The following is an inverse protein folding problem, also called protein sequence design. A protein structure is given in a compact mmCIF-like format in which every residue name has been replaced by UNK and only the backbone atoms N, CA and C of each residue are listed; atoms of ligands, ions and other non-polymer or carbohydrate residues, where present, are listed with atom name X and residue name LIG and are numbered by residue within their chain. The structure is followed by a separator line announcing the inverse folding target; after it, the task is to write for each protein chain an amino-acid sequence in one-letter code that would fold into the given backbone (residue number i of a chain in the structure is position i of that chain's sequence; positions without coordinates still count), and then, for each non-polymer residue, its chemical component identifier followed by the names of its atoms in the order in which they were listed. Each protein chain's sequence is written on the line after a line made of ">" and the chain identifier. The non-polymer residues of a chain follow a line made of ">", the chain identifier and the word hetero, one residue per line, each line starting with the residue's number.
data_IF_873082576673
#
_entry.id   IF_873082576673
#
_cell.length_a   1.000
_cell.length_b   1.000
_cell.length_c   1.000
_cell.angle_alpha   90.00
_cell.angle_beta   90.00
_cell.angle_gamma   90.00
#
_symmetry.space_group_name_H-M   'P 1'
#
loop_
_entity.id
_entity.type
_entity.pdbx_description
1 polymer ?
#
# COMPACT_ATOMS: atom_id res chain seq x y z
N UNK A 1 -16.72 -15.85 19.45
CA UNK A 1 -15.34 -16.09 18.86
C UNK A 1 -15.87 -17.15 17.75
N UNK A 2 -15.92 -16.98 16.50
CA UNK A 2 -15.91 -17.08 15.02
C UNK A 2 -15.05 -17.78 14.46
N UNK A 3 -14.46 -19.16 14.12
CA UNK A 3 -13.66 -19.66 13.97
C UNK A 3 -12.92 -19.39 12.21
N UNK A 4 -12.31 -17.89 12.23
CA UNK A 4 -11.87 -18.05 10.61
C UNK A 4 -11.10 -19.06 10.13
N UNK A 5 -11.75 -19.67 9.14
CA UNK A 5 -11.21 -20.26 8.18
C UNK A 5 -9.67 -19.74 7.50
N UNK A 6 -8.90 -20.43 8.15
CA UNK A 6 -7.48 -20.01 7.27
C UNK A 6 -7.62 -19.85 5.64
N UNK A 7 -7.25 -18.26 5.09
CA UNK A 7 -7.30 -18.35 3.98
C UNK A 7 -6.28 -18.96 3.00
N UNK A 8 -5.58 -19.27 3.79
CA UNK A 8 -4.23 -20.18 3.29
C UNK A 8 -4.44 -21.31 3.33
N UNK A 9 -5.75 -21.85 3.11
CA UNK A 9 -6.19 -23.34 3.46
C UNK A 9 -6.15 -23.84 1.91
N UNK A 10 -6.60 -23.00 1.27
CA UNK A 10 -6.60 -22.88 0.00
C UNK A 10 -4.98 -22.27 -1.42
N UNK A 11 -4.42 -21.99 -0.53
CA UNK A 11 -2.78 -22.11 -0.83
C UNK A 11 -2.24 -23.57 -0.64
N UNK A 12 -3.11 -24.29 0.40
CA UNK A 12 -2.30 -25.92 0.43
C UNK A 12 -2.86 -26.42 -0.71
N UNK A 13 -4.17 -26.56 -1.12
CA UNK A 13 -4.38 -26.66 -2.51
C UNK A 13 -3.35 -26.58 -3.55
N UNK A 14 -3.38 -25.76 -3.60
CA UNK A 14 -2.39 -25.40 -5.06
C UNK A 14 -1.04 -26.43 -5.21
N UNK A 15 -0.39 -26.36 -3.27
CA UNK A 15 1.59 -26.38 -3.24
C UNK A 15 1.03 -27.84 -3.15
N UNK A 16 -0.37 -29.04 -2.50
CA UNK A 16 -0.58 -30.11 -2.91
C UNK A 16 -0.72 -30.77 -4.28
N UNK A 17 -1.51 -30.06 -4.71
CA UNK A 17 -1.51 -30.23 -6.53
C UNK A 17 -0.45 -30.36 -7.27
N UNK A 18 0.41 -29.21 -7.03
CA UNK A 18 1.58 -28.59 -7.54
C UNK A 18 2.63 -28.41 -6.82
N UNK A 19 3.74 -29.89 -6.26
CA UNK A 19 4.69 -29.56 -4.66
C UNK A 19 5.84 -29.07 -5.77
N UNK A 20 6.04 -29.54 -6.67
CA UNK A 20 7.27 -28.93 -7.59
C UNK A 20 7.21 -27.24 -8.15
N UNK A 21 6.12 -27.01 -8.31
CA UNK A 21 5.84 -25.45 -8.97
C UNK A 21 6.43 -25.06 -7.34
N UNK A 22 5.32 -25.28 -6.63
CA UNK A 22 5.55 -24.67 -5.35
C UNK A 22 7.02 -24.09 -4.44
N UNK A 23 8.08 -25.50 -4.42
CA UNK A 23 9.10 -25.39 -4.42
C UNK A 23 10.04 -24.93 -5.41
N UNK A 24 9.65 -24.75 -6.70
CA UNK A 24 10.53 -23.85 -7.72
C UNK A 24 10.26 -22.08 -7.65
N UNK A 25 8.94 -21.98 -7.19
CA UNK A 25 8.34 -20.56 -6.91
C UNK A 25 9.14 -19.83 -5.31
N UNK A 26 9.06 -20.86 -4.54
CA UNK A 26 9.88 -20.53 -2.84
C UNK A 26 11.17 -20.14 -3.46
N UNK A 27 11.91 -21.51 -4.27
CA UNK A 27 13.46 -21.11 -4.97
C UNK A 27 13.96 -19.92 -5.46
N UNK A 28 13.37 -19.03 -6.78
CA UNK A 28 13.24 -18.02 -6.88
C UNK A 28 12.71 -16.74 -6.31
N UNK A 29 11.76 -17.28 -5.13
CA UNK A 29 11.54 -15.96 -4.57
C UNK A 29 12.97 -15.59 -3.96
N UNK A 30 13.27 -16.67 -3.27
CA UNK A 30 14.66 -16.63 -2.55
C UNK A 30 16.05 -15.85 -3.26
N UNK A 31 15.53 -16.65 -4.42
CA UNK A 31 16.95 -15.69 -5.74
C UNK A 31 16.89 -14.88 -6.12
N UNK A 32 15.91 -14.06 -6.03
CA UNK A 32 15.05 -12.61 -6.03
C UNK A 32 15.40 -11.95 -4.85
N UNK A 33 15.01 -12.26 -3.60
CA UNK A 33 15.69 -11.81 -2.36
C UNK A 33 16.81 -11.49 -2.56
N UNK A 34 17.53 -12.38 -2.59
CA UNK A 34 18.92 -12.29 -2.34
C UNK A 34 19.72 -11.39 -3.82
N UNK A 35 19.30 -11.30 -4.57
CA UNK A 35 19.84 -10.15 -5.53
C UNK A 35 19.36 -9.18 -5.30
N UNK A 36 18.17 -8.89 -4.98
CA UNK A 36 17.92 -7.44 -4.53
C UNK A 36 18.54 -6.74 -3.28
N UNK A 37 18.60 -7.62 -2.24
CA UNK A 37 19.49 -7.18 -1.30
C UNK A 37 20.85 -7.09 -1.47
N UNK A 38 21.45 -7.74 -2.38
CA UNK A 38 23.18 -7.81 -2.78
C UNK A 38 23.18 -6.29 -3.88
N UNK A 39 21.79 -6.04 -4.62
CA UNK A 39 21.92 -4.83 -5.14
C UNK A 39 21.63 -3.86 -4.48
N UNK A 40 20.86 -3.98 -3.01
CA UNK A 40 20.56 -2.62 -2.65
C UNK A 40 21.59 -2.35 -1.54
N UNK A 41 22.25 -3.30 -1.37
CA UNK A 41 23.71 -2.69 -0.56
C UNK A 41 24.98 -2.31 -1.57
N UNK A 42 24.76 -2.99 -2.68
CA UNK A 42 25.84 -1.62 -3.57
C UNK A 42 25.68 -0.87 -4.03
N UNK A 43 24.24 -0.31 -4.27
CA UNK A 43 23.45 1.01 -4.34
C UNK A 43 23.61 1.92 -3.43
N UNK A 44 24.00 1.16 -1.97
CA UNK A 44 23.69 2.10 -1.08
C UNK A 44 25.14 2.53 -0.74
N UNK A 45 26.08 1.92 -1.53
CA UNK A 45 27.85 2.00 -1.00
C UNK A 45 28.18 2.32 -2.36
N UNK A 46 27.50 2.69 -3.38
CA UNK A 46 28.01 2.79 -4.42
C UNK A 46 27.41 4.65 -5.31
N UNK A 47 25.91 4.59 -4.65
CA UNK A 47 25.25 5.66 -5.18
C UNK A 47 24.74 6.48 -4.64
N UNK A 48 25.13 6.48 -3.03
CA UNK A 48 24.37 7.50 -1.90
C UNK A 48 23.04 7.30 -2.52
N UNK A 49 22.15 6.28 -2.03
CA UNK A 49 20.87 6.08 -2.28
C UNK A 49 20.32 6.50 -0.50
N UNK A 50 21.25 6.09 0.47
CA UNK A 50 20.79 5.77 1.52
C UNK A 50 19.99 6.97 2.21
N UNK A 51 18.42 6.84 2.08
CA UNK A 51 17.52 7.49 3.20
C UNK A 51 17.21 9.06 1.90
N UNK A 52 17.26 8.97 0.44
CA UNK A 52 17.41 9.75 -0.06
C UNK A 52 15.82 10.32 -0.46
N UNK A 53 14.72 9.62 -0.28
CA UNK A 53 13.32 10.40 0.24
C UNK A 53 12.64 10.52 1.33
N UNK A 54 13.45 10.15 2.65
CA UNK A 54 13.60 10.34 3.85
C UNK A 54 14.26 11.47 4.06
N UNK A 55 15.45 11.75 3.59
CA UNK A 55 16.46 13.28 3.39
C UNK A 55 15.16 14.46 2.99
N UNK A 56 14.46 14.51 1.94
CA UNK A 56 13.50 15.26 1.42
C UNK A 56 12.62 15.93 2.92
N UNK A 57 12.42 15.01 3.56
CA UNK A 57 11.11 15.19 4.35
C UNK A 57 11.62 15.72 5.82
N UNK A 58 12.87 15.22 6.06
CA UNK A 58 14.04 15.76 7.20
C UNK A 58 14.38 17.31 7.09
N UNK A 59 14.88 17.49 6.00
CA UNK A 59 14.87 18.66 5.55
C UNK A 59 13.55 19.71 5.43
N UNK A 60 12.58 19.00 4.61
CA UNK A 60 11.23 19.88 4.48
C UNK A 60 10.02 20.12 5.86
N UNK A 61 10.88 19.59 6.69
CA UNK A 61 10.23 20.08 8.04
C UNK A 61 11.18 20.53 9.22
N UNK A 62 12.44 21.17 8.69
CA UNK A 62 13.07 21.99 9.43
C UNK A 62 13.18 23.07 8.69
N UNK A 63 13.27 23.21 7.61
CA UNK A 63 12.91 24.84 6.56
C UNK A 63 11.66 25.18 6.85
N UNK A 64 11.61 26.26 5.84
CA UNK A 64 10.28 26.74 5.40
C UNK A 64 9.60 25.83 4.38
N UNK A 65 8.90 25.51 4.55
CA UNK A 65 8.33 24.61 3.43
C UNK A 65 8.12 25.15 1.55
N UNK A 66 9.03 24.83 0.88
CA UNK A 66 8.90 24.69 -0.07
C UNK A 66 9.15 24.16 -1.67
N UNK A 67 8.01 24.11 -2.27
CA UNK A 67 7.27 23.00 -3.19
C UNK A 67 7.81 23.49 -5.08
N UNK A 68 9.36 24.02 -4.29
CA UNK A 68 10.36 24.12 -5.72
C UNK A 68 10.51 22.97 -6.81
N UNK A 69 11.18 22.03 -5.98
CA UNK A 69 11.85 21.35 -6.64
C UNK A 69 10.27 19.85 -7.02
N UNK A 70 10.45 19.87 -8.33
CA UNK A 70 9.83 18.50 -9.23
C UNK A 70 10.22 17.21 -8.67
N UNK A 71 9.03 16.28 -8.99
CA UNK A 71 8.98 15.00 -8.82
C UNK A 71 10.14 14.22 -9.51
N UNK A 72 11.14 13.23 -8.97
CA UNK A 72 12.06 12.61 -9.11
C UNK A 72 13.62 13.74 -9.18
N UNK A 73 13.63 14.78 -8.83
CA UNK A 73 14.80 15.74 -8.00
C UNK A 73 14.95 15.13 -6.76
N UNK A 74 16.52 15.04 -6.56
CA UNK A 74 16.65 14.79 -5.53
C UNK A 74 16.48 16.03 -3.98
N UNK A 75 15.82 15.35 -3.07
CA UNK A 75 15.12 16.23 -1.58
C UNK A 75 13.69 16.72 -2.27
N UNK A 76 13.67 16.25 -3.34
CA UNK A 76 11.87 16.85 -3.72
C UNK A 76 10.47 16.12 -2.57
N UNK A 77 10.51 17.54 -2.23
CA UNK A 77 9.25 17.01 -1.05
C UNK A 77 7.96 17.35 -1.52
N UNK A 78 6.79 16.09 -1.96
CA UNK A 78 5.94 16.39 -2.65
C UNK A 78 4.35 16.05 -1.91
N UNK A 79 4.29 16.09 -0.72
CA UNK A 79 3.44 15.45 0.39
C UNK A 79 2.88 16.55 0.89
N UNK A 80 1.35 16.75 1.17
CA UNK A 80 0.78 17.65 1.60
C UNK A 80 1.28 18.44 2.88
N UNK A 81 1.24 19.45 3.57
CA UNK A 81 1.87 20.21 4.71
C UNK A 81 1.29 19.81 5.94
N UNK A 82 0.28 18.68 6.28
CA UNK A 82 0.11 18.26 7.11
C UNK A 82 0.66 17.11 7.41
N UNK A 83 0.96 16.71 6.24
CA UNK A 83 2.28 14.92 6.50
C UNK A 83 3.77 15.73 7.23
N UNK A 84 3.68 17.17 6.86
CA UNK A 84 5.14 17.90 7.42
C UNK A 84 4.73 18.44 9.21
N UNK A 85 3.63 18.65 9.27
CA UNK A 85 3.18 18.98 11.03
C UNK A 85 3.11 17.81 11.70
N UNK A 86 2.72 16.29 11.36
CA UNK A 86 2.90 15.06 11.82
C UNK A 86 4.47 14.98 12.17
N UNK A 87 5.43 14.61 11.15
CA UNK A 87 6.73 14.78 11.61
C UNK A 87 7.72 15.72 12.08
N UNK A 88 7.31 16.98 11.73
CA UNK A 88 8.14 17.75 12.92
C UNK A 88 8.94 17.81 13.55
N UNK A 89 7.93 16.68 14.98
CA UNK A 89 8.88 16.63 15.88
C UNK A 89 9.83 15.45 15.98
N UNK A 90 9.52 14.86 15.36
CA UNK A 90 11.12 13.35 14.79
C UNK A 90 12.17 14.24 13.98
N UNK A 91 11.89 15.19 12.90
CA UNK A 91 12.63 15.73 12.53
C UNK A 91 13.66 17.12 12.91
N UNK A 92 12.79 17.19 14.27
CA UNK A 92 13.97 17.86 15.47
C UNK A 92 15.45 16.82 16.19
N UNK A 93 15.09 15.71 15.64
CA UNK A 93 16.35 14.87 15.76
C UNK A 93 17.36 15.09 14.78
N UNK A 94 19.26 15.15 14.97
CA UNK A 94 19.87 15.21 14.10
C UNK A 94 19.88 13.84 12.95
N UNK A 95 20.18 14.33 11.56
CA UNK A 95 19.74 13.41 10.32
C UNK A 95 19.72 11.87 10.56
N UNK A 96 21.01 11.22 11.21
CA UNK A 96 21.07 9.69 11.82
C UNK A 96 20.27 9.43 12.58
N UNK A 97 19.71 9.88 13.23
CA UNK A 97 18.73 9.37 13.70
C UNK A 97 17.56 9.20 13.39
N UNK A 98 16.79 10.76 12.73
CA UNK A 98 15.39 10.93 11.76
C UNK A 98 15.63 9.46 11.09
N UNK A 99 16.59 9.68 10.06
CA UNK A 99 17.05 8.55 9.53
C UNK A 99 16.72 7.10 9.72
N UNK A 100 17.32 6.54 11.41
CA UNK A 100 16.65 5.55 11.85
C UNK A 100 15.60 4.98 12.35
N UNK A 101 14.95 5.87 13.16
CA UNK A 101 13.82 5.82 13.15
C UNK A 101 12.63 5.71 11.71
N UNK A 102 13.29 6.16 11.09
CA UNK A 102 11.96 6.18 9.80
C UNK A 102 12.15 4.41 9.16
N UNK A 103 13.35 4.27 9.38
CA UNK A 103 13.99 2.84 9.39
C UNK A 103 13.22 1.99 10.06
N UNK A 104 13.27 1.82 11.36
CA UNK A 104 12.55 1.35 12.34
C UNK A 104 10.95 1.03 11.94
N UNK A 105 10.53 2.54 11.73
CA UNK A 105 8.95 2.79 11.37
C UNK A 105 8.56 2.11 10.35
N UNK A 106 9.29 1.82 9.36
CA UNK A 106 8.76 1.08 8.26
C UNK A 106 9.27 -0.37 8.17
N UNK A 107 10.02 -1.09 8.82
CA UNK A 107 10.43 -2.10 9.44
C UNK A 107 9.12 -2.73 10.25
N UNK A 108 8.70 -2.01 11.11
CA UNK A 108 7.62 -2.43 12.25
C UNK A 108 6.53 -2.76 11.07
N UNK A 109 6.16 -1.76 10.63
CA UNK A 109 5.11 -1.79 9.54
C UNK A 109 4.80 -3.29 9.00
N UNK A 110 6.42 -3.57 8.14
CA UNK A 110 7.07 -4.99 6.95
C UNK A 110 6.48 -5.93 7.76
N UNK A 111 7.26 -5.71 9.09
CA UNK A 111 6.45 -7.41 10.01
C UNK A 111 5.48 -7.61 10.34
N UNK A 112 4.50 -6.33 11.14
CA UNK A 112 3.81 -6.34 11.08
C UNK A 112 2.89 -7.02 9.78
N UNK A 113 3.34 -6.18 8.48
CA UNK A 113 2.33 -6.93 7.40
C UNK A 113 2.52 -7.98 7.00
N UNK A 114 3.92 -8.64 6.93
CA UNK A 114 4.64 -10.32 7.11
C UNK A 114 3.78 -11.20 7.81
N UNK A 115 3.63 -10.31 9.30
CA UNK A 115 2.84 -11.22 10.17
C UNK A 115 2.25 -12.95 9.50
N UNK A 116 1.16 -12.74 8.83
CA UNK A 116 0.26 -13.82 8.09
C UNK A 116 0.83 -14.60 7.17
N UNK A 117 2.47 -14.59 7.17
CA UNK A 117 2.91 -15.56 6.33
C UNK A 117 3.97 -16.35 7.34
N UNK A 118 3.88 -17.46 6.60
CA UNK A 118 5.10 -18.13 7.45
C UNK A 118 6.69 -17.70 7.11
N UNK A 119 7.36 -18.17 8.23
CA UNK A 119 8.77 -17.88 8.19
C UNK A 119 9.63 -17.50 6.55
N UNK A 120 9.49 -18.91 6.07
CA UNK A 120 9.93 -19.49 4.39
C UNK A 120 9.57 -18.24 3.15
N UNK A 121 8.37 -17.73 3.73
CA UNK A 121 7.87 -16.33 2.50
C UNK A 121 7.87 -15.21 3.14
N UNK A 122 8.02 -14.79 4.92
CA UNK A 122 8.01 -13.58 5.10
C UNK A 122 9.71 -13.38 5.41
N UNK A 123 10.75 -13.87 5.73
CA UNK A 123 11.79 -13.92 5.19
C UNK A 123 12.22 -13.43 3.72
N UNK A 124 12.23 -14.00 2.93
CA UNK A 124 12.36 -13.50 1.30
C UNK A 124 11.32 -12.11 0.93
N UNK A 125 10.72 -11.80 1.44
CA UNK A 125 9.73 -10.67 1.18
C UNK A 125 10.56 -9.85 2.02
N UNK A 126 10.85 -9.77 3.27
CA UNK A 126 11.85 -9.14 4.16
C UNK A 126 13.06 -7.96 3.18
N UNK A 127 13.82 -9.09 2.32
CA UNK A 127 14.77 -8.96 1.76
C UNK A 127 14.35 -8.45 0.74
N UNK A 128 13.47 -8.65 0.21
CA UNK A 128 13.00 -7.68 -1.19
C UNK A 128 12.71 -6.34 -0.79
N UNK A 129 12.32 -6.07 0.37
CA UNK A 129 11.63 -4.84 0.66
C UNK A 129 13.27 -3.65 1.25
N UNK A 130 14.25 -4.65 1.37
CA UNK A 130 15.40 -3.95 1.78
C UNK A 130 15.16 -1.99 0.99
N UNK A 131 15.57 -2.20 -0.51
CA UNK A 131 15.33 -1.04 -1.20
C UNK A 131 14.39 0.04 -0.44
N UNK A 132 13.22 -0.04 -0.50
CA UNK A 132 12.17 0.39 0.35
C UNK A 132 13.18 1.11 1.65
N UNK A 133 13.33 0.22 2.52
CA UNK A 133 13.70 0.62 3.53
C UNK A 133 15.25 1.60 3.48
N UNK A 134 16.03 1.15 2.65
CA UNK A 134 16.94 2.25 2.39
C UNK A 134 16.76 3.63 2.27
N UNK A 135 16.36 3.63 0.95
CA UNK A 135 15.53 5.31 0.23
C UNK A 135 14.85 5.92 1.16
N UNK A 136 13.35 5.02 2.06
CA UNK A 136 12.81 5.19 3.16
C UNK A 136 11.74 6.27 2.28
N UNK A 137 11.15 5.77 1.40
CA UNK A 137 10.07 5.87 0.71
C UNK A 137 8.68 5.11 1.44
N UNK A 138 7.61 6.01 1.28
CA UNK A 138 6.42 5.89 2.13
C UNK A 138 5.17 4.35 1.49
N UNK A 139 5.97 3.65 1.02
CA UNK A 139 5.13 2.54 -0.10
C UNK A 139 4.80 1.56 1.19
N UNK A 140 5.73 1.11 2.11
CA UNK A 140 5.16 0.53 3.45
C UNK A 140 4.03 1.11 4.43
N UNK A 141 4.21 2.33 4.83
CA UNK A 141 3.52 2.69 5.12
C UNK A 141 2.20 2.88 4.40
N UNK A 142 1.81 2.95 3.21
CA UNK A 142 0.89 2.73 2.24
C UNK A 142 0.04 1.61 2.54
N UNK A 143 1.17 0.75 2.05
CA UNK A 143 0.59 -0.97 2.36
C UNK A 143 -0.44 -1.05 3.56
N UNK A 144 0.62 -0.36 5.06
CA UNK A 144 -0.01 -0.36 6.39
C UNK A 144 -1.74 0.37 6.33
N UNK A 145 -1.44 1.79 5.28
CA UNK A 145 -2.55 2.47 5.38
C UNK A 145 -4.13 1.50 4.48
N UNK A 146 -3.72 0.75 3.63
CA UNK A 146 -4.53 0.37 3.27
C UNK A 146 -5.57 -0.77 4.19
N UNK A 147 -4.42 -1.87 4.68
CA UNK A 147 -4.78 -2.59 6.03
C UNK A 147 -6.11 -2.09 6.56
N UNK A 148 -5.22 -0.75 7.55
CA UNK A 148 -5.98 -0.03 8.26
C UNK A 148 -6.97 1.15 7.86
N UNK A 149 -7.32 0.92 6.46
CA UNK A 149 -8.13 1.85 5.97
C UNK A 149 -9.18 1.39 5.01
N UNK A 150 -9.27 -0.41 5.35
CA UNK A 150 -10.61 -0.74 5.20
C UNK A 150 -11.45 -1.62 6.52
N UNK A 151 -10.15 -0.98 7.72
CA UNK A 151 -11.39 -1.22 9.09
C UNK A 151 -11.62 -0.16 9.63
N UNK A 152 -10.42 1.21 9.16
CA UNK A 152 -11.07 2.70 9.62
C UNK A 152 -11.19 3.41 9.18
N UNK A 153 -12.05 4.17 8.20
CA UNK A 153 -12.08 4.46 6.38
C UNK A 153 -11.02 5.81 6.40
N UNK A 154 -10.95 6.40 8.04
CA UNK A 154 -10.26 7.62 8.03
C UNK A 154 -8.79 7.32 7.58
N UNK A 155 -8.38 6.17 7.92
CA UNK A 155 -6.92 6.15 7.47
C UNK A 155 -6.58 5.99 5.73
N UNK A 156 -7.43 6.29 4.88
CA UNK A 156 -7.38 6.18 3.85
C UNK A 156 -6.98 7.97 3.44
N UNK A 157 -6.96 8.84 4.21
CA UNK A 157 -6.41 10.27 4.50
C UNK A 157 -5.34 9.77 4.42
N UNK A 158 -4.31 9.51 5.22
CA UNK A 158 -2.68 9.41 4.80
C UNK A 158 -2.62 8.88 3.10
N UNK A 159 -3.08 7.86 2.53
CA UNK A 159 -2.56 7.70 1.11
C UNK A 159 -2.83 8.73 -0.05
N UNK A 160 -4.04 9.71 0.40
CA UNK A 160 -4.90 10.50 0.01
C UNK A 160 -4.00 11.83 -0.14
N UNK A 161 -3.07 11.97 1.07
CA UNK A 161 -2.56 13.09 1.56
C UNK A 161 -0.95 13.51 0.95
N UNK A 162 -0.35 12.07 0.78
CA UNK A 162 0.99 12.08 0.31
C UNK A 162 1.22 11.11 -1.13
N UNK A 163 0.03 10.77 -1.68
CA UNK A 163 0.09 9.89 -2.98
C UNK A 163 -1.17 9.92 -3.50
N UNK A 164 -1.93 11.21 -3.96
CA UNK A 164 -3.33 11.51 -4.26
C UNK A 164 -4.26 10.01 -4.62
N UNK A 165 -4.04 9.82 -5.69
CA UNK A 165 -4.50 8.68 -6.59
C UNK A 165 -4.35 7.12 -5.99
N UNK A 166 -3.04 7.35 -5.06
CA UNK A 166 -3.23 5.68 -4.42
C UNK A 166 -4.18 5.29 -2.95
N UNK A 167 -5.13 6.94 -2.73
CA UNK A 167 -6.37 6.85 -1.77
C UNK A 167 -7.63 5.95 -2.76
N UNK A 168 -7.09 5.64 -4.12
CA UNK A 168 -8.32 4.87 -4.51
C UNK A 168 -8.96 3.73 -3.95
N UNK A 169 -8.65 3.35 -3.08
CA UNK A 169 -9.70 2.01 -2.00
C UNK A 169 -10.53 2.68 -1.31
N UNK A 170 -10.65 4.26 -1.21
CA UNK A 170 -11.99 4.76 -0.56
C UNK A 170 -13.42 4.40 -1.68
N UNK A 171 -12.87 4.01 -2.93
CA UNK A 171 -14.34 3.97 -3.83
C UNK A 171 -14.61 2.11 -3.59
N UNK A 172 -13.77 1.61 -3.21
CA UNK A 172 -14.67 0.75 -2.45
C UNK A 172 -15.82 0.69 -2.00
N UNK A 173 -16.01 1.05 -0.75
CA UNK A 173 -17.00 1.64 0.27
C UNK A 173 -18.10 2.34 -0.59
N UNK A 174 -18.35 2.97 -2.07
CA UNK A 174 -18.76 3.50 -2.77
C UNK A 174 -19.45 2.35 -3.75
N UNK A 175 -18.46 1.72 -3.92
CA UNK A 175 -19.23 0.38 -4.97
C UNK A 175 -19.93 -0.50 -4.21
N UNK A 176 -19.21 -0.36 -2.80
CA UNK A 176 -20.88 -1.62 -1.83
C UNK A 176 -21.62 -0.87 -1.51
N UNK A 177 -21.85 0.20 -1.74
CA UNK A 177 -22.86 1.02 -1.36
C UNK A 177 -22.99 1.24 0.22
N UNK A 178 -21.50 1.34 1.14
CA UNK A 178 -21.38 1.45 2.55
C UNK A 178 -21.13 2.67 2.63
N UNK A 179 -22.22 3.63 2.78
CA UNK A 179 -22.47 5.30 2.22
C UNK A 179 -21.47 5.98 3.63
N UNK A 180 -21.94 4.87 4.82
CA UNK A 180 -21.33 5.56 5.78
C UNK A 180 -20.50 5.58 6.52
N UNK A 181 -19.29 4.85 5.76
CA UNK A 181 -18.16 4.37 6.13
C UNK A 181 -16.97 5.23 4.92
N UNK A 182 -17.67 5.35 3.72
CA UNK A 182 -17.48 6.40 2.69
C UNK A 182 -17.43 7.70 3.41
N UNK A 183 -18.16 8.10 3.92
CA UNK A 183 -18.71 9.45 4.96
C UNK A 183 -17.66 9.64 6.10
N UNK A 184 -17.44 8.77 6.36
CA UNK A 184 -16.21 8.56 7.83
C UNK A 184 -15.17 9.11 7.27
N UNK A 185 -14.47 8.25 6.00
CA UNK A 185 -13.40 8.14 5.24
C UNK A 185 -13.12 9.87 4.97
N UNK A 186 -14.02 10.25 4.12
CA UNK A 186 -13.89 11.44 3.38
C UNK A 186 -14.32 12.85 4.19
N UNK A 187 -15.43 12.33 5.50
CA UNK A 187 -15.64 13.70 6.29
C UNK A 187 -14.10 13.98 7.38
N UNK A 188 -13.34 12.51 7.73
CA UNK A 188 -12.06 12.25 8.41
C UNK A 188 -11.28 13.23 7.50
N UNK A 189 -10.91 12.99 6.23
CA UNK A 189 -9.93 13.61 5.30
C UNK A 189 -10.11 15.64 5.73
N UNK A 190 -11.90 15.40 5.37
CA UNK A 190 -11.96 16.86 5.20
C UNK A 190 -11.55 18.04 6.53
N UNK A 191 -12.09 17.07 7.64
CA UNK A 191 -11.87 17.47 8.68
C UNK A 191 -9.85 17.88 9.13
N UNK A 192 -9.40 17.01 8.38
CA UNK A 192 -7.85 16.80 8.83
C UNK A 192 -7.15 18.04 7.61
N UNK A 193 -7.56 18.26 6.42
CA UNK A 193 -7.30 19.69 5.55
C UNK A 193 -8.13 20.67 5.90
N UNK A 194 -9.40 20.46 5.90
CA UNK A 194 -9.69 22.13 6.45
C UNK A 194 -9.09 22.31 8.14
N UNK A 195 -9.15 21.51 9.23
CA UNK A 195 -7.74 22.12 10.38
C UNK A 195 -6.89 22.36 9.90
N UNK A 196 -5.94 22.41 9.24
CA UNK A 196 -4.60 22.11 8.79
C UNK A 196 -4.66 23.80 7.96
N UNK A 197 -5.36 23.65 6.82
CA UNK A 197 -5.32 24.83 6.20
C UNK A 197 -5.61 25.95 7.02
N UNK A 198 -6.44 25.71 7.72
CA UNK A 198 -6.84 27.18 9.07
C UNK A 198 -5.54 27.54 9.73
N UNK A 199 -4.58 27.02 9.43
CA UNK A 199 -3.55 26.76 10.61
C UNK A 199 -2.40 27.10 9.11
N UNK A 200 -2.09 26.71 7.94
CA UNK A 200 -0.81 27.34 6.96
C UNK A 200 -2.18 27.46 5.73
N UNK A 201 -2.42 28.28 4.74
CA UNK A 201 -3.35 28.50 4.14
C UNK A 201 -2.15 28.80 2.79
N UNK A 202 -1.30 29.24 2.93
CA UNK A 202 -0.35 29.07 1.94
C UNK A 202 0.35 28.44 1.93
N UNK A 203 0.54 27.15 2.63
CA UNK A 203 1.34 25.88 2.28
C UNK A 203 0.85 25.07 1.74
N UNK A 204 -0.92 25.21 2.04
CA UNK A 204 -2.14 24.13 0.79
C UNK A 204 -2.13 24.89 -0.14
N UNK A 205 -1.93 25.92 -0.25
CA UNK A 205 -2.48 26.62 -1.94
C UNK A 205 -1.34 26.20 -2.55
N UNK A 206 -0.09 26.43 -2.05
CA UNK A 206 1.32 26.10 -2.70
C UNK A 206 1.08 24.80 -3.22
N UNK A 207 0.88 23.81 -2.09
CA UNK A 207 0.81 22.13 -2.60
C UNK A 207 -0.46 22.25 -3.79
N UNK A 208 -1.23 22.83 -4.06
CA UNK A 208 -2.41 22.67 -4.58
C UNK A 208 -1.66 23.05 -5.85
N UNK A 209 -1.11 24.11 -5.93
CA UNK A 209 -0.50 24.77 -7.32
C UNK A 209 0.32 23.73 -8.07
N UNK A 210 2.01 23.13 -7.04
CA UNK A 210 2.18 21.89 -7.46
C UNK A 210 1.81 21.17 -8.01
N UNK A 211 0.61 20.44 -7.38
CA UNK A 211 0.16 19.27 -8.51
C UNK A 211 -0.40 19.66 -9.55
N UNK A 212 -1.16 20.58 -9.61
CA UNK A 212 -1.29 20.96 -10.53
C UNK A 212 -0.57 21.26 -11.49
N UNK A 213 0.71 21.85 -11.68
CA UNK A 213 1.72 22.13 -12.40
C UNK A 213 2.48 20.71 -12.59
N UNK A 214 2.65 19.80 -11.96
CA UNK A 214 3.50 18.28 -12.18
C UNK A 214 2.32 17.53 -12.31
N UNK A 215 1.20 17.77 -12.54
CA UNK A 215 0.08 16.76 -13.35
C UNK A 215 0.77 15.87 -14.14
N UNK A 216 1.27 16.34 -15.14
CA UNK A 216 1.92 15.73 -16.61
C UNK A 216 3.14 14.94 -15.80
N UNK A 217 4.06 14.85 -14.94
CA UNK A 217 5.36 14.81 -14.61
C UNK A 217 5.22 13.09 -14.55
N UNK A 218 4.23 12.55 -14.91
CA UNK A 218 4.87 10.84 -14.75
C UNK A 218 6.01 9.96 -15.50
N UNK A 219 7.16 9.61 -14.60
CA UNK A 219 8.10 8.86 -15.10
C UNK A 219 7.69 8.09 -16.82
N UNK A 220 6.53 7.52 -16.82
CA UNK A 220 6.24 6.24 -17.27
C UNK A 220 5.39 6.81 -18.35
N UNK A 221 5.28 7.93 -18.90
CA UNK A 221 4.15 8.47 -19.48
C UNK A 221 3.00 9.06 -18.95
N UNK A 222 2.47 9.87 -19.69
CA UNK A 222 0.58 10.30 -18.83
C UNK A 222 -0.21 8.83 -19.23
N UNK A 223 -0.34 8.75 -20.60
CA UNK A 223 -0.81 7.56 -21.34
C UNK A 223 -0.87 6.28 -20.11
N UNK A 224 0.33 6.11 -20.02
CA UNK A 224 0.50 4.63 -18.95
C UNK A 224 -0.09 4.91 -18.04
N UNK A 225 -0.28 5.95 -17.24
CA UNK A 225 -0.88 6.62 -15.87
C UNK A 225 -2.11 6.44 -15.85
N UNK A 226 -2.83 7.09 -16.97
CA UNK A 226 -4.44 6.87 -16.98
C UNK A 226 -4.63 5.63 -17.49
N UNK A 227 -4.31 4.69 -17.92
CA UNK A 227 -4.37 3.07 -18.58
C UNK A 227 -4.16 2.37 -16.93
N UNK A 228 -2.99 2.72 -16.19
CA UNK A 228 -2.76 1.97 -15.01
C UNK A 228 -4.25 2.65 -13.93
N UNK A 229 -4.83 3.65 -13.92
CA UNK A 229 -5.60 4.05 -13.24
C UNK A 229 -6.86 3.48 -13.39
N UNK A 230 -7.28 3.17 -14.70
CA UNK A 230 -8.54 2.57 -15.36
C UNK A 230 -8.77 1.04 -14.64
N UNK A 231 -7.31 0.68 -14.93
CA UNK A 231 -7.15 -0.76 -14.56
C UNK A 231 -7.50 -0.79 -13.12
N UNK A 232 -6.82 0.03 -12.05
CA UNK A 232 -6.89 0.55 -10.93
C UNK A 232 -8.57 0.09 -10.32
N UNK A 233 -9.54 1.25 -10.76
CA UNK A 233 -10.60 0.92 -10.85
C UNK A 233 -11.63 0.29 -10.59
N UNK A 234 -10.76 -0.96 -12.26
CA UNK A 234 -11.58 -2.15 -12.53
C UNK A 234 -11.57 -3.34 -11.35
N UNK A 235 -10.00 -2.95 -10.90
CA UNK A 235 -9.82 -3.72 -9.82
C UNK A 235 -10.30 -3.31 -8.48
N UNK A 236 -10.87 -2.24 -8.45
CA UNK A 236 -11.44 -1.97 -6.68
C UNK A 236 -12.94 -1.98 -7.36
N UNK A 237 -13.61 -2.24 -8.47
CA UNK A 237 -14.74 -2.80 -8.54
C UNK A 237 -14.95 -3.55 -8.46
N UNK A 238 -14.06 -4.92 -8.91
CA UNK A 238 -14.02 -6.46 -9.12
C UNK A 238 -13.97 -6.90 -7.73
N UNK A 239 -12.92 -6.26 -6.60
CA UNK A 239 -12.35 -6.56 -5.65
C UNK A 239 -13.96 -6.70 -4.72
N UNK A 240 -14.60 -5.37 -4.74
CA UNK A 240 -15.59 -4.82 -3.97
C UNK A 240 -17.09 -5.56 -4.10
N UNK A 241 -16.91 -5.95 -5.34
CA UNK A 241 -18.17 -6.72 -5.75
C UNK A 241 -17.86 -8.11 -5.42
N UNK A 242 -16.82 -8.71 -5.63
CA UNK A 242 -16.23 -10.33 -5.32
C UNK A 242 -15.84 -10.51 -3.71
N UNK A 243 -15.99 -9.33 -2.99
CA UNK A 243 -15.31 -9.53 -1.78
C UNK A 243 -13.68 -9.85 -1.29
N UNK A 244 -13.08 -9.50 -2.68
CA UNK A 244 -11.61 -9.58 -2.60
C UNK A 244 -11.02 -8.59 -2.18
N UNK A 245 -10.75 -8.14 -0.78
CA UNK A 245 -10.47 -6.55 -0.36
C UNK A 245 -8.42 -6.92 -0.89
N UNK A 246 -7.96 -8.46 -1.01
CA UNK A 246 -6.73 -8.52 -1.39
C UNK A 246 -5.73 -7.39 -2.66
N UNK A 247 -7.35 -7.84 -3.71
CA UNK A 247 -7.30 -6.35 -5.00
C UNK A 247 -6.91 -5.42 -4.46
N UNK A 248 -7.12 -4.23 -3.30
CA UNK A 248 -6.73 -2.94 -3.37
C UNK A 248 -5.27 -2.59 -3.39
N UNK A 249 -4.22 -3.56 -2.59
CA UNK A 249 -2.84 -3.22 -3.14
C UNK A 249 -2.76 -3.14 -4.66
N UNK A 250 -2.62 -4.34 -5.60
CA UNK A 250 -2.61 -3.93 -6.79
C UNK A 250 -2.89 -2.50 -7.61
N UNK A 251 -4.27 -2.30 -6.95
CA UNK A 251 -5.18 -1.46 -7.31
C UNK A 251 -4.13 0.02 -6.92
N UNK A 252 -3.91 0.34 -5.58
CA UNK A 252 -2.90 1.25 -5.03
C UNK A 252 -1.24 1.26 -6.07
N UNK A 253 -0.80 -0.31 -6.24
CA UNK A 253 -0.03 0.19 -6.91
C UNK A 253 0.13 0.27 -8.27
N UNK A 254 -1.29 0.12 -9.21
CA UNK A 254 -1.42 0.98 -10.45
C UNK A 254 -1.75 2.35 -10.60
N UNK A 255 -2.05 2.47 -9.42
CA UNK A 255 -2.94 4.08 -9.42
C UNK A 255 -1.67 4.61 -9.17
N UNK A 256 -0.20 4.55 -8.42
CA UNK A 256 0.88 5.32 -8.09
C UNK A 256 1.29 6.13 -9.22
N UNK A 257 0.84 7.70 -8.78
CA UNK A 257 1.74 8.60 -10.00
C UNK A 257 3.34 8.02 -10.60
N UNK A 258 3.89 7.20 -9.01
CA UNK A 258 5.04 6.92 -9.86
C UNK A 258 5.10 5.51 -9.40
N UNK A 259 5.51 4.80 -10.74
CA UNK A 259 6.01 3.19 -11.10
C UNK A 259 7.03 3.20 -11.38
N UNK A 260 8.06 3.57 -10.87
CA UNK A 260 9.53 3.60 -11.59
C UNK A 260 10.34 2.35 -10.43
N UNK A 261 10.87 1.65 -10.56
CA UNK A 261 11.73 0.70 -9.88
C UNK A 261 11.20 -0.60 -9.14
N UNK A 262 11.08 -1.46 -8.53
CA UNK A 262 10.95 -2.48 -7.53
C UNK A 262 10.62 -1.82 -6.32
N UNK A 263 10.80 -0.21 -5.41
CA UNK A 263 10.40 0.24 -4.74
C UNK A 263 8.27 0.23 -4.45
N UNK A 264 7.74 1.01 -5.17
CA UNK A 264 6.65 1.28 -5.48
C UNK A 264 5.41 -0.27 -5.22
N UNK A 265 6.62 -1.63 -5.66
CA UNK A 265 5.50 -3.36 -5.25
C UNK A 265 5.42 -3.45 -3.86
N UNK A 266 6.02 -2.51 -2.73
CA UNK A 266 6.32 -2.86 -1.60
C UNK A 266 5.04 -2.75 -1.29
N UNK A 267 4.35 -2.18 -1.85
CA UNK A 267 2.45 -2.01 -1.40
C UNK A 267 1.82 -3.19 -1.83
N UNK A 268 2.12 -4.05 -1.88
CA UNK A 268 1.60 -5.87 -2.14
C UNK A 268 2.05 -6.27 -0.63
N UNK A 269 2.89 -5.53 -0.16
CA UNK A 269 3.27 -6.40 1.19
C UNK A 269 1.42 -6.18 1.77
N UNK A 270 0.67 -5.46 1.48
CA UNK A 270 -0.34 -5.67 2.16
C UNK A 270 -1.46 -6.76 1.96
N UNK A 271 -1.21 -7.74 0.99
CA UNK A 271 -1.96 -8.31 0.33
C UNK A 271 -2.54 -9.85 1.36
N UNK A 272 -1.40 -10.17 2.15
CA UNK A 272 -1.72 -11.39 2.79
C UNK A 272 -2.51 -10.93 3.72
N UNK A 273 -2.24 -9.72 4.67
CA UNK A 273 -3.28 -9.04 5.89
C UNK A 273 -4.99 -8.93 5.08
N UNK A 274 -4.84 -8.00 4.04
CA UNK A 274 -5.64 -8.09 3.14
C UNK A 274 -6.56 -8.95 2.95
N UNK A 275 -6.26 -10.23 2.44
CA UNK A 275 -6.73 -11.43 1.56
C UNK A 275 -7.58 -12.48 3.15
N UNK A 276 -7.28 -11.19 4.44
CA UNK A 276 -8.03 -11.77 6.08
C UNK A 276 -8.86 -11.61 6.29
N UNK A 277 -9.02 -10.52 5.32
CA UNK A 277 -10.53 -9.57 5.16
C UNK A 277 -11.61 -9.99 4.60
N UNK A 278 -11.41 -11.04 3.61
CA UNK A 278 -12.40 -11.71 2.90
C UNK A 278 -13.28 -12.28 4.01
N UNK A 279 -14.57 -12.23 4.35
CA UNK A 279 -15.22 -13.37 4.53
C UNK A 279 -15.00 -14.98 4.29
N UNK A 280 -15.07 -15.67 4.78
CA UNK A 280 -15.43 -17.05 4.89
C UNK A 280 -16.50 -17.34 4.56
N UNK A 281 -16.43 -17.78 3.36
CA UNK A 281 -17.67 -18.48 2.63
C UNK A 281 -18.02 -19.70 3.16
N UNK A 282 -18.44 -20.23 4.10
CA UNK A 282 -18.59 -21.80 4.53
C UNK A 282 -19.38 -22.35 3.47
N UNK A 283 -18.56 -22.99 2.51
CA UNK A 283 -19.56 -24.18 2.08
C UNK A 283 -20.30 -24.58 3.42
N UNK A 284 -21.46 -24.87 3.43
CA UNK A 284 -21.79 -25.96 4.03
C UNK A 284 -22.19 -27.46 3.27
N UNK A 285 -21.49 -28.00 4.08
CA UNK A 285 -21.09 -29.36 3.53
C UNK A 285 -23.22 -29.90 3.34
N UNK A 286 -23.50 -29.83 2.47
CA UNK A 286 -25.07 -30.82 2.82
C UNK A 286 -25.49 -29.65 1.80
N UNK A 287 -25.94 -28.93 0.95
CA UNK A 287 -26.05 -28.52 -0.29
C UNK A 287 -25.63 -30.39 -1.42
N UNK A 288 -26.00 -31.39 -1.23
CA UNK A 288 -26.30 -32.51 -1.74
C UNK A 288 -27.37 -32.27 -3.09
N UNK A 289 -26.89 -32.67 -4.15
CA UNK A 289 -27.48 -32.82 -5.66
C UNK A 289 -28.73 -33.40 -4.99
N UNK A 290 -30.12 -32.87 -5.43
CA UNK A 290 -31.07 -33.21 -5.73
C UNK A 290 -31.38 -34.81 -5.60
N UNK A 291 -32.03 -35.37 -4.82
CA UNK A 291 -32.52 -36.91 -4.32
C UNK A 291 -32.99 -37.83 -5.46
N UNK A 292 -32.42 -37.66 -6.57
CA UNK A 292 -33.61 -38.63 -7.53
C UNK A 292 -35.12 -39.65 -7.54
N UNK A 293 -34.67 -40.04 -6.18
CA UNK A 293 -35.49 -41.04 -5.27
C UNK A 293 -37.05 -40.28 -5.03
N UNK A 294 -37.28 -38.72 -5.03
CA UNK A 294 -38.92 -38.05 -4.70
C UNK A 294 -39.91 -38.30 -5.56
N UNK A 295 -39.75 -38.84 -6.86
CA UNK A 295 -40.06 -38.89 -8.21
C UNK A 295 -41.12 -40.12 -8.69
N UNK A 296 -40.73 -41.44 -7.27
CA UNK A 296 -41.52 -42.36 -7.31
C UNK A 296 -42.85 -42.83 -6.09
N UNK A 297 -43.07 -41.49 -5.13
CA UNK A 297 -44.41 -41.60 -4.29
C UNK A 297 -45.09 -40.33 -4.88
N UNK A 298 -45.63 -39.90 -5.56
CA UNK A 298 -47.20 -39.30 -6.18
C UNK A 298 -47.46 -40.57 -7.37
N UNK A 299 -48.31 -41.62 -7.29
CA UNK A 299 -49.58 -42.45 -7.38
C UNK A 299 -50.64 -42.04 -6.96
#
# INVERSE_FOLDING_TARGET
>A
MTKYADPFADMTWFASKYPSAAKLALFLFWGLALFTAGRTVGAVLENDIFGQDTHAYWLAAQSELTYERAPGQRDAYLYSPIFLTVIRPFALLPWPLFQTFWICLEAAVLLWLLRPLKFRWAAPYFLISLPELAVGNIYLLLAGAAVLGMQKPVAWSFPILTKVTVGIGLAWFAVRGEWRRLLQGLGGLALIVGVSYAFEPAAWNAWFRFLLEHREGTPDSQISFYVRCAIAVVLVVVGARKQWPSLIAPAMLLASPVLVGPIPYMMLAAVPRLARLSPCTVMVPGESAADPQSAVQQK
#
